data_IF_623175340362
#
_entry.id   IF_623175340362
#
_cell.length_a   1.000
_cell.length_b   1.000
_cell.length_c   1.000
_cell.angle_alpha   90.00
_cell.angle_beta   90.00
_cell.angle_gamma   90.00
#
_symmetry.space_group_name_H-M   'P 1'
#
loop_
_entity.id
_entity.type
_entity.pdbx_description
1 polymer ?
#
# COMPACT_ATOMS: atom_id res chain seq x y z
N UNK A 1 18.02 -38.08 15.25
CA UNK A 1 17.11 -36.64 15.09
C UNK A 1 17.28 -35.96 16.00
N UNK A 2 17.79 -34.68 16.03
CA UNK A 2 17.81 -33.37 17.09
C UNK A 2 16.33 -33.12 16.58
N UNK A 3 15.26 -32.65 17.43
CA UNK A 3 14.81 -32.34 17.78
C UNK A 3 14.74 -31.03 18.24
N UNK A 4 15.07 -30.29 17.78
CA UNK A 4 15.27 -28.70 18.50
C UNK A 4 14.12 -28.78 18.89
N UNK A 5 14.03 -28.28 20.65
CA UNK A 5 12.75 -27.82 20.92
C UNK A 5 12.91 -26.21 20.89
N UNK A 6 12.51 -26.08 19.82
CA UNK A 6 12.22 -24.07 19.44
C UNK A 6 10.79 -23.74 20.08
N UNK A 7 11.32 -22.86 21.29
CA UNK A 7 9.98 -22.23 22.06
C UNK A 7 9.53 -20.52 21.61
N UNK A 8 8.91 -20.37 20.72
CA UNK A 8 8.63 -19.30 20.00
C UNK A 8 8.76 -18.10 20.90
N UNK A 9 9.22 -17.15 21.02
CA UNK A 9 9.40 -15.87 21.82
C UNK A 9 8.17 -15.55 21.72
N UNK A 10 7.90 -14.35 22.29
CA UNK A 10 6.81 -13.73 22.71
C UNK A 10 6.44 -12.85 21.01
N UNK A 11 7.61 -11.97 20.61
CA UNK A 11 7.58 -11.34 19.44
C UNK A 11 7.17 -12.33 18.24
N UNK A 12 7.93 -13.74 18.29
CA UNK A 12 7.37 -14.61 17.03
C UNK A 12 5.90 -15.14 17.20
N UNK A 13 5.09 -14.88 18.48
CA UNK A 13 4.18 -15.59 18.82
C UNK A 13 3.25 -14.24 18.25
N UNK A 14 3.73 -13.09 18.31
CA UNK A 14 2.86 -11.75 18.50
C UNK A 14 2.85 -11.26 16.57
N UNK A 15 3.84 -11.82 15.70
CA UNK A 15 3.91 -12.01 14.34
C UNK A 15 2.86 -13.17 13.90
N UNK A 16 3.00 -13.95 14.11
CA UNK A 16 2.28 -14.80 14.01
C UNK A 16 0.66 -14.86 14.07
N UNK A 17 -0.02 -13.72 15.32
CA UNK A 17 -1.44 -13.56 15.56
C UNK A 17 -1.70 -12.70 14.81
N UNK A 18 -0.51 -11.57 14.18
CA UNK A 18 -1.32 -10.57 13.27
C UNK A 18 -1.26 -11.07 12.02
N UNK A 19 -0.52 -12.26 11.76
CA UNK A 19 -0.79 -12.64 10.32
C UNK A 19 -1.85 -13.38 9.95
N UNK A 20 -2.47 -13.92 11.44
CA UNK A 20 -3.94 -14.90 11.22
C UNK A 20 -4.91 -14.29 11.27
N UNK A 21 -4.84 -13.11 12.10
CA UNK A 21 -5.67 -11.41 11.96
C UNK A 21 -5.73 -10.48 10.90
N UNK A 22 -4.89 -10.60 9.96
CA UNK A 22 -4.67 -10.12 8.83
C UNK A 22 -5.98 -10.71 7.95
N UNK A 23 -7.16 -9.44 7.42
CA UNK A 23 -7.68 -9.79 6.28
C UNK A 23 -6.92 -9.29 5.27
N UNK A 24 -5.99 -10.23 4.87
CA UNK A 24 -5.51 -10.04 3.43
C UNK A 24 -5.83 -9.91 2.06
N UNK A 25 -7.52 -9.66 1.59
CA UNK A 25 -7.88 -9.42 1.14
C UNK A 25 -8.57 -8.05 0.97
N UNK A 26 -8.27 -7.60 2.32
CA UNK A 26 -8.82 -6.02 2.22
C UNK A 26 -7.66 -5.07 1.94
N UNK A 27 -6.48 -5.69 2.83
CA UNK A 27 -5.29 -5.13 2.34
C UNK A 27 -5.21 -4.80 0.89
N UNK A 28 -5.17 -5.94 0.26
CA UNK A 28 -4.73 -6.11 -1.04
C UNK A 28 -5.29 -5.29 -1.81
N UNK A 29 -6.85 -5.29 -1.62
CA UNK A 29 -7.58 -4.29 -2.24
C UNK A 29 -7.47 -2.92 -2.01
N UNK A 30 -7.21 -2.30 -0.58
CA UNK A 30 -6.80 -1.27 -0.44
C UNK A 30 -5.52 -0.64 -1.40
N UNK A 31 -4.36 -1.30 -1.24
CA UNK A 31 -3.05 -1.36 -2.17
C UNK A 31 -3.43 -1.28 -3.24
N UNK A 32 -4.13 -2.11 -3.91
CA UNK A 32 -4.78 -1.90 -5.44
C UNK A 32 -5.51 -0.82 -5.63
N UNK A 33 -6.30 -0.44 -4.94
CA UNK A 33 -7.03 0.56 -4.95
C UNK A 33 -6.32 2.21 -5.39
N UNK A 34 -4.87 2.03 -4.52
CA UNK A 34 -4.40 3.45 -4.17
C UNK A 34 -2.96 3.43 -5.62
N UNK A 35 -2.57 2.15 -5.70
CA UNK A 35 -1.74 1.98 -7.19
C UNK A 35 -2.62 2.67 -8.29
N UNK A 36 -4.69 2.34 -8.55
CA UNK A 36 -4.97 2.77 -9.57
C UNK A 36 -5.54 4.56 -9.23
N UNK A 37 -5.41 5.12 -8.39
CA UNK A 37 -5.14 6.49 -8.31
C UNK A 37 -4.04 6.88 -8.32
N UNK A 38 -3.23 6.33 -8.00
CA UNK A 38 -1.48 7.47 -7.89
C UNK A 38 -1.43 7.07 -9.50
N UNK A 39 -1.86 6.06 -10.23
CA UNK A 39 -1.65 5.88 -11.80
C UNK A 39 -2.27 6.99 -12.69
N UNK A 40 -3.86 7.21 -11.67
CA UNK A 40 -4.38 7.82 -12.93
C UNK A 40 -3.89 9.39 -12.24
N UNK A 41 -3.40 9.91 -11.46
CA UNK A 41 -2.93 11.21 -11.18
C UNK A 41 -2.12 11.44 -11.93
N UNK A 42 -0.64 10.04 -11.65
CA UNK A 42 0.17 10.32 -13.22
C UNK A 42 -0.10 10.82 -14.43
N UNK A 43 -1.22 10.11 -14.90
CA UNK A 43 -1.53 9.89 -16.37
C UNK A 43 -2.24 11.40 -16.85
N UNK A 44 -2.54 12.29 -15.62
CA UNK A 44 -3.62 13.12 -16.11
C UNK A 44 -2.93 14.18 -15.71
N UNK A 45 -1.90 14.60 -14.61
CA UNK A 45 -0.88 15.51 -13.86
C UNK A 45 -0.81 16.53 -15.18
N UNK A 46 -0.59 15.94 -16.20
CA UNK A 46 -0.41 17.52 -17.37
C UNK A 46 -1.35 18.03 -17.55
N UNK A 47 -2.68 17.61 -17.39
CA UNK A 47 -3.98 18.43 -17.63
C UNK A 47 -4.37 19.19 -16.06
N UNK A 48 -4.22 18.46 -14.94
CA UNK A 48 -4.82 18.91 -14.18
C UNK A 48 -3.76 18.61 -12.86
N UNK A 49 -3.12 20.01 -12.30
CA UNK A 49 -2.08 19.58 -11.64
C UNK A 49 -2.36 19.67 -10.05
N UNK A 50 -3.57 19.69 -9.80
CA UNK A 50 -4.28 19.13 -8.38
C UNK A 50 -4.66 17.94 -7.94
N UNK A 51 -4.54 17.02 -8.96
CA UNK A 51 -4.61 15.68 -8.81
C UNK A 51 -3.54 15.02 -7.88
N UNK A 52 -2.52 15.51 -7.36
CA UNK A 52 -1.55 14.63 -6.79
C UNK A 52 -0.37 15.26 -6.94
N UNK A 53 0.90 14.89 -5.90
CA UNK A 53 2.38 15.15 -6.11
C UNK A 53 3.10 14.47 -6.37
N UNK A 54 4.55 14.97 -6.83
CA UNK A 54 5.19 13.92 -6.79
C UNK A 54 6.07 12.99 -5.66
N UNK A 55 6.04 11.67 -6.24
CA UNK A 55 6.32 10.86 -5.24
C UNK A 55 7.90 11.13 -5.10
N UNK A 56 8.02 11.55 -3.81
CA UNK A 56 9.63 10.70 -3.14
C UNK A 56 10.24 9.57 -3.40
N UNK A 57 10.84 9.56 -3.59
CA UNK A 57 11.43 7.79 -3.69
C UNK A 57 11.74 7.49 -2.62
N UNK A 58 11.00 6.51 -1.91
CA UNK A 58 10.74 6.26 -0.64
C UNK A 58 12.18 4.99 -0.52
N UNK A 59 12.54 4.99 0.36
CA UNK A 59 13.49 3.54 0.82
C UNK A 59 13.07 2.90 1.44
N UNK A 60 12.22 3.35 2.12
CA UNK A 60 11.36 1.99 3.26
C UNK A 60 10.12 1.41 2.98
N UNK A 61 9.78 -0.04 2.20
CA UNK A 61 8.60 -0.31 2.16
C UNK A 61 7.21 -0.41 2.94
N UNK A 62 7.90 -0.56 4.19
CA UNK A 62 6.45 -0.20 5.29
C UNK A 62 6.12 0.85 5.51
N UNK A 63 6.94 1.94 4.94
CA UNK A 63 6.01 3.12 4.91
C UNK A 63 4.97 3.49 3.79
N UNK A 64 5.53 2.94 2.57
CA UNK A 64 4.37 3.02 1.24
C UNK A 64 4.68 1.63 0.23
N UNK A 65 4.03 0.83 0.37
CA UNK A 65 4.47 -0.42 -0.54
C UNK A 65 4.62 0.00 -1.96
N UNK A 66 3.20 0.63 -2.65
CA UNK A 66 3.10 1.19 -3.91
C UNK A 66 4.67 1.97 -4.32
N UNK A 67 4.76 3.08 -3.66
CA UNK A 67 5.77 4.25 -3.82
C UNK A 67 6.93 3.17 -4.25
N UNK A 68 7.02 2.46 -2.82
CA UNK A 68 8.96 1.34 -3.24
C UNK A 68 8.46 0.69 -4.08
N UNK A 69 7.34 -0.31 -4.77
CA UNK A 69 7.49 -0.89 -5.77
C UNK A 69 7.56 0.18 -7.22
N UNK A 70 6.71 1.05 -7.04
CA UNK A 70 7.20 2.33 -8.30
C UNK A 70 8.22 2.61 -8.70
N UNK A 71 8.96 2.68 -7.49
CA UNK A 71 10.66 3.13 -7.38
C UNK A 71 10.35 4.97 -7.56
N UNK A 72 8.97 5.88 -7.35
CA UNK A 72 8.82 6.94 -7.46
C UNK A 72 8.56 7.49 -8.86
N UNK A 73 8.07 6.63 -9.61
CA UNK A 73 7.52 6.96 -11.00
C UNK A 73 6.08 7.29 -10.99
N UNK A 74 4.72 7.17 -9.91
CA UNK A 74 3.75 7.32 -9.90
C UNK A 74 3.70 8.63 -9.24
N UNK A 75 2.41 9.07 -8.78
CA UNK A 75 2.04 10.31 -8.14
C UNK A 75 1.50 10.04 -6.97
N UNK A 76 1.70 10.16 -5.75
CA UNK A 76 0.80 10.11 -4.68
C UNK A 76 -0.71 11.53 -5.04
N UNK A 77 -1.50 10.52 -5.11
CA UNK A 77 -3.31 11.18 -5.37
C UNK A 77 -3.68 12.20 -4.37
N UNK A 78 -4.01 13.27 -4.88
CA UNK A 78 -4.34 14.17 -3.66
C UNK A 78 -5.80 13.33 -3.29
N UNK A 79 -6.00 13.89 -1.69
CA UNK A 79 -6.96 13.30 -1.28
C UNK A 79 -8.57 13.26 -2.19
N UNK A 80 -8.55 13.97 -2.16
CA UNK A 80 -10.25 14.00 -3.38
C UNK A 80 -10.14 13.45 -4.31
N UNK A 81 -8.83 13.32 -4.69
CA UNK A 81 -8.96 12.05 -6.24
C UNK A 81 -9.26 10.55 -5.41
N UNK A 82 -8.42 10.15 -4.19
CA UNK A 82 -8.29 9.03 -3.85
C UNK A 82 -9.79 8.89 -3.21
N UNK A 83 -10.45 9.83 -2.81
CA UNK A 83 -11.65 9.57 -1.94
C UNK A 83 -13.08 9.13 -3.30
N UNK A 84 -12.65 9.85 -4.51
CA UNK A 84 -13.55 9.25 -5.68
C UNK A 84 -13.10 8.08 -5.98
N UNK A 85 -11.94 7.80 -5.99
CA UNK A 85 -11.79 6.08 -6.02
C UNK A 85 -12.21 5.20 -5.55
N UNK A 86 -12.11 5.34 -4.01
CA UNK A 86 -13.00 4.50 -3.22
C UNK A 86 -14.26 4.97 -3.72
N UNK A 87 -15.39 5.73 -3.99
CA UNK A 87 -16.77 6.23 -4.08
C UNK A 87 -17.25 5.35 -5.33
N UNK A 88 -15.98 5.06 -6.47
CA UNK A 88 -16.52 4.51 -7.75
C UNK A 88 -16.08 2.87 -7.69
N UNK A 89 -14.97 2.60 -6.67
CA UNK A 89 -14.85 1.02 -6.30
C UNK A 89 -16.01 0.54 -5.59
N UNK A 90 -16.62 1.51 -5.01
CA UNK A 90 -17.90 0.63 -4.22
C UNK A 90 -18.75 -0.45 -5.13
N UNK A 91 -18.87 -1.53 -4.97
CA UNK A 91 -19.61 -2.69 -5.15
C UNK A 91 -21.02 -2.54 -5.38
#
# INVERSE_FOLDING_TARGET
>A
TCTLNYIPSLEEQALLHKVETLDVVDVIEEERLKYIADYAAYRFIHKYKDLGTSTEMLVNPENDWINYISRGQLISPSPHLYEVAKAINIK
#
